data_IF_307255008263
#
_entry.id   IF_307255008263
#
_cell.length_a   1.000
_cell.length_b   1.000
_cell.length_c   1.000
_cell.angle_alpha   90.00
_cell.angle_beta   90.00
_cell.angle_gamma   90.00
#
_symmetry.space_group_name_H-M   'P 1'
#
loop_
_entity.id
_entity.type
_entity.pdbx_description
1 polymer ?
#
# COMPACT_ATOMS: atom_id res chain seq x y z
N UNK A 1 50.49 1.15 -63.04
CA UNK A 1 50.15 2.06 -62.21
C UNK A 1 49.05 1.11 -60.99
N UNK A 2 49.41 1.02 -59.87
CA UNK A 2 48.51 -0.15 -58.76
C UNK A 2 47.98 1.24 -58.39
N UNK A 3 46.36 1.68 -57.84
CA UNK A 3 46.04 2.14 -56.80
C UNK A 3 45.71 1.76 -55.44
N UNK A 4 46.35 2.37 -54.76
CA UNK A 4 46.15 1.93 -53.24
C UNK A 4 44.98 1.66 -52.57
N UNK A 5 43.91 0.72 -52.20
CA UNK A 5 42.81 0.56 -51.40
C UNK A 5 43.25 1.38 -49.59
N UNK A 6 42.56 2.12 -49.54
CA UNK A 6 42.73 2.72 -48.29
C UNK A 6 41.35 1.86 -47.70
N UNK A 7 41.19 0.95 -47.10
CA UNK A 7 40.46 0.56 -46.07
C UNK A 7 40.70 0.52 -44.66
N UNK A 8 40.06 1.59 -44.18
CA UNK A 8 40.15 2.34 -42.62
C UNK A 8 39.43 1.51 -41.59
N UNK A 9 40.27 0.90 -40.64
CA UNK A 9 39.94 0.39 -39.26
C UNK A 9 38.54 1.21 -38.79
N UNK A 10 37.08 1.44 -38.89
CA UNK A 10 36.16 2.40 -38.43
C UNK A 10 35.46 0.94 -37.31
N UNK A 11 35.52 0.03 -36.84
CA UNK A 11 34.64 -1.31 -36.49
C UNK A 11 34.79 -1.44 -35.06
N UNK A 12 35.78 -0.69 -34.18
CA UNK A 12 35.91 -1.34 -33.10
C UNK A 12 35.18 0.12 -32.04
N UNK A 13 35.26 1.36 -31.98
CA UNK A 13 34.59 2.30 -31.36
C UNK A 13 33.10 2.37 -30.74
N UNK A 14 32.35 1.82 -32.09
CA UNK A 14 31.04 1.96 -32.19
C UNK A 14 30.12 0.93 -30.74
N UNK A 15 31.08 0.16 -30.52
CA UNK A 15 30.53 -1.51 -29.52
C UNK A 15 30.14 -0.75 -28.08
N UNK A 16 31.27 0.25 -27.47
CA UNK A 16 31.58 0.63 -25.21
C UNK A 16 30.42 1.95 -25.64
N UNK A 17 29.90 2.90 -26.52
CA UNK A 17 29.25 3.77 -26.37
C UNK A 17 27.77 2.99 -26.30
N UNK A 18 27.44 1.99 -27.69
CA UNK A 18 26.42 1.54 -27.40
C UNK A 18 25.33 0.68 -26.04
N UNK A 19 26.59 -0.02 -25.47
CA UNK A 19 26.40 -0.44 -24.31
C UNK A 19 25.90 0.01 -22.96
N UNK A 20 27.04 1.82 -23.10
CA UNK A 20 27.04 2.52 -21.84
C UNK A 20 25.43 3.26 -21.85
N UNK A 21 24.99 3.59 -23.81
CA UNK A 21 23.65 3.74 -24.01
C UNK A 21 22.69 2.65 -23.42
N UNK A 22 22.77 1.24 -23.54
CA UNK A 22 21.64 0.71 -23.27
C UNK A 22 21.71 0.50 -21.55
N UNK A 23 22.80 0.48 -21.11
CA UNK A 23 22.93 0.49 -19.74
C UNK A 23 22.25 1.51 -18.82
N UNK A 24 22.27 2.74 -19.08
CA UNK A 24 21.73 3.92 -18.95
C UNK A 24 20.25 3.82 -19.13
N UNK A 25 19.90 3.67 -20.33
CA UNK A 25 18.10 3.37 -20.62
C UNK A 25 17.98 1.97 -19.65
N UNK A 26 18.14 1.37 -18.97
CA UNK A 26 18.09 0.25 -18.22
C UNK A 26 17.49 0.65 -16.73
N UNK A 27 18.31 1.63 -16.31
CA UNK A 27 18.49 2.42 -14.44
C UNK A 27 17.36 2.89 -13.83
N UNK A 28 15.79 3.40 -14.64
CA UNK A 28 15.21 4.07 -14.04
C UNK A 28 13.36 3.57 -13.80
N UNK A 29 13.33 2.25 -13.95
CA UNK A 29 11.80 1.56 -13.73
C UNK A 29 12.01 1.18 -12.24
N UNK A 30 12.02 2.56 -11.32
CA UNK A 30 11.41 2.51 -9.59
C UNK A 30 10.12 2.75 -10.23
N UNK A 31 9.36 1.31 -9.33
CA UNK A 31 7.83 1.46 -9.26
C UNK A 31 7.30 2.38 -7.71
N UNK A 32 6.79 3.53 -8.36
CA UNK A 32 6.64 4.47 -7.47
C UNK A 32 5.33 4.29 -7.31
N UNK A 33 4.64 3.64 -5.90
CA UNK A 33 3.46 3.31 -5.88
C UNK A 33 2.45 3.84 -5.04
N UNK A 34 1.33 4.91 -5.65
CA UNK A 34 1.01 6.08 -5.11
C UNK A 34 -0.40 5.47 -3.55
N UNK A 35 -0.65 5.84 -2.59
CA UNK A 35 -1.48 5.23 -1.84
C UNK A 35 -3.11 5.44 -2.20
N UNK A 36 -3.55 4.74 -2.25
CA UNK A 36 -4.99 4.19 -2.22
C UNK A 36 -5.97 4.95 -1.44
N UNK A 37 -6.66 6.17 -1.46
CA UNK A 37 -7.16 6.36 -0.41
C UNK A 37 -8.46 6.43 -0.65
N UNK A 38 -9.55 5.86 0.09
CA UNK A 38 -10.94 5.93 -0.20
C UNK A 38 -11.57 6.42 1.04
N UNK A 39 -12.26 7.40 1.18
CA UNK A 39 -13.56 7.58 2.07
C UNK A 39 -14.66 7.03 2.09
N UNK A 40 -15.00 6.53 3.15
CA UNK A 40 -16.64 5.78 3.56
C UNK A 40 -17.26 6.45 4.78
N UNK A 41 -18.67 6.46 4.49
CA UNK A 41 -19.21 6.63 5.55
C UNK A 41 -19.75 6.17 6.93
N UNK A 42 -19.53 6.10 8.26
CA UNK A 42 -19.54 5.43 9.12
C UNK A 42 -21.05 5.74 9.42
N UNK A 43 -21.79 4.48 9.20
CA UNK A 43 -23.50 4.67 9.74
C UNK A 43 -23.57 4.06 11.23
N UNK A 44 -24.37 5.15 12.14
CA UNK A 44 -24.71 4.21 13.32
C UNK A 44 -26.02 3.63 13.13
N UNK A 45 -26.57 2.90 14.12
CA UNK A 45 -27.68 2.68 14.58
C UNK A 45 -27.77 0.90 14.90
N UNK A 46 -26.49 0.11 15.27
CA UNK A 46 -26.14 -0.91 15.76
C UNK A 46 -26.23 -2.29 15.21
N UNK A 47 -26.82 -1.31 13.64
CA UNK A 47 -26.35 -2.63 12.67
C UNK A 47 -24.92 -2.98 12.26
N UNK A 48 -24.52 -3.80 11.77
CA UNK A 48 -22.90 -4.30 11.07
C UNK A 48 -23.17 -4.44 9.53
N UNK A 49 -21.89 -3.47 9.75
CA UNK A 49 -21.66 -2.70 7.73
C UNK A 49 -20.10 -2.97 7.96
N UNK A 50 -19.81 -3.06 6.75
CA UNK A 50 -18.38 -4.01 6.37
C UNK A 50 -18.07 -3.27 4.85
N UNK A 51 -16.90 -2.64 5.08
CA UNK A 51 -16.52 -1.91 3.96
C UNK A 51 -14.99 -2.56 3.64
N UNK A 52 -14.73 -2.67 2.10
CA UNK A 52 -13.01 -3.96 1.81
C UNK A 52 -12.87 -3.34 0.24
N UNK A 53 -11.86 -3.03 -0.12
CA UNK A 53 -10.85 -2.19 -0.42
C UNK A 53 -10.19 -3.19 -1.03
N UNK A 54 -9.74 -3.44 -2.48
CA UNK A 54 -8.58 -3.93 -2.79
C UNK A 54 -7.47 -3.50 -3.44
N UNK A 55 -6.10 -4.32 -2.85
CA UNK A 55 -4.78 -3.07 -2.80
C UNK A 55 -3.77 -3.91 -4.16
N UNK A 56 -4.52 -4.37 -5.15
CA UNK A 56 -3.99 -5.46 -5.87
C UNK A 56 -4.01 -6.99 -5.69
N UNK A 57 -3.18 -7.49 -5.10
CA UNK A 57 -3.54 -9.03 -4.15
C UNK A 57 -4.27 -9.61 -2.98
N UNK A 58 -3.75 -8.50 -2.29
CA UNK A 58 -4.36 -8.49 -0.88
C UNK A 58 -5.67 -7.57 -1.09
N UNK A 59 -6.54 -7.72 -0.38
CA UNK A 59 -7.88 -7.41 0.42
C UNK A 59 -7.94 -6.77 1.63
N UNK A 60 -8.08 -5.65 1.75
CA UNK A 60 -8.45 -5.28 3.04
C UNK A 60 -10.42 -4.81 3.51
N UNK A 61 -10.35 -5.61 4.54
CA UNK A 61 -12.15 -4.90 5.00
C UNK A 61 -12.01 -4.83 6.15
N UNK A 62 -12.85 -3.68 6.78
CA UNK A 62 -13.45 -3.61 7.83
C UNK A 62 -14.88 -3.54 7.89
N UNK A 63 -14.79 -4.21 8.74
CA UNK A 63 -16.29 -4.61 9.66
C UNK A 63 -16.34 -3.65 11.00
N UNK A 64 -17.73 -3.32 10.91
CA UNK A 64 -18.09 -2.00 12.37
C UNK A 64 -19.38 -2.75 12.48
N UNK A 65 -19.61 -1.92 13.97
CA UNK A 65 -21.33 -1.09 14.45
C UNK A 65 -20.85 -0.77 15.02
N UNK A 66 -21.34 0.56 15.36
CA UNK A 66 -21.21 1.90 15.97
C UNK A 66 -23.05 2.49 16.56
N UNK A 67 -23.06 2.90 17.31
CA UNK A 67 -24.41 3.52 18.11
C UNK A 67 -23.90 4.80 18.08
N UNK A 68 -24.91 5.85 17.92
CA UNK A 68 -24.68 7.32 17.73
C UNK A 68 -25.82 8.00 16.99
N UNK A 69 -25.91 9.16 17.35
CA UNK A 69 -27.02 10.07 16.19
C UNK A 69 -26.88 10.41 14.78
N UNK A 70 -25.79 10.47 14.67
CA UNK A 70 -24.29 11.21 13.40
C UNK A 70 -24.21 10.07 12.40
N UNK A 71 -24.09 10.72 10.93
CA UNK A 71 -23.35 9.60 9.71
C UNK A 71 -21.67 10.01 10.05
N UNK A 72 -20.40 9.61 10.35
CA UNK A 72 -18.88 10.63 10.32
C UNK A 72 -18.52 9.67 9.14
N UNK A 73 -17.30 10.69 8.26
CA UNK A 73 -17.10 10.58 7.38
C UNK A 73 -15.16 9.83 8.24
N UNK A 74 -15.20 8.75 7.22
CA UNK A 74 -13.84 7.96 7.84
C UNK A 74 -12.48 9.11 7.64
N UNK A 75 -12.97 10.16 6.90
CA UNK A 75 -11.84 11.32 6.67
C UNK A 75 -11.61 12.55 7.69
N UNK A 76 -12.85 12.45 8.29
CA UNK A 76 -13.19 13.49 9.57
C UNK A 76 -12.02 14.07 10.86
N UNK A 77 -10.96 12.55 11.11
CA UNK A 77 -10.48 12.59 12.02
C UNK A 77 -9.35 12.83 11.87
N UNK A 78 -9.28 14.75 12.14
CA UNK A 78 -7.82 14.93 12.27
C UNK A 78 -7.70 16.09 12.95
N UNK A 79 -6.67 16.12 13.58
CA UNK A 79 -6.23 17.23 14.82
C UNK A 79 -6.34 16.91 16.10
N UNK A 80 -6.72 15.40 16.55
CA UNK A 80 -6.62 15.02 17.83
C UNK A 80 -5.16 14.42 18.42
N UNK A 81 -4.86 14.87 19.31
CA UNK A 81 -3.95 14.19 19.62
C UNK A 81 -4.19 12.17 19.85
N UNK A 82 -3.10 11.50 19.38
CA UNK A 82 -3.02 10.57 18.86
C UNK A 82 -2.84 9.50 20.72
N UNK A 83 -3.95 9.08 21.01
CA UNK A 83 -3.74 8.29 22.04
C UNK A 83 -3.88 6.81 21.74
N UNK A 84 -2.74 5.86 21.95
CA UNK A 84 -2.90 4.70 21.74
C UNK A 84 -3.81 4.09 22.74
N UNK A 85 -4.66 3.01 21.82
CA UNK A 85 -5.35 1.65 22.72
C UNK A 85 -4.70 0.36 23.81
N UNK A 86 -5.33 0.42 24.75
CA UNK A 86 -4.01 -0.59 25.47
C UNK A 86 -4.59 -2.03 24.70
N UNK A 87 -3.52 -2.90 25.12
CA UNK A 87 -3.23 -4.21 24.02
C UNK A 87 -4.20 -4.78 24.89
N UNK A 88 -4.66 -4.81 25.99
CA UNK A 88 -5.87 -5.54 26.29
C UNK A 88 -7.37 -4.95 25.89
N UNK A 89 -7.44 -4.03 25.14
CA UNK A 89 -8.52 -3.85 24.59
C UNK A 89 -8.94 -4.34 22.53
N UNK A 90 -7.84 -5.42 22.57
CA UNK A 90 -7.76 -5.60 21.14
C UNK A 90 -7.29 -7.11 21.22
N UNK A 91 -7.21 -7.67 19.79
CA UNK A 91 -6.30 -8.99 19.84
C UNK A 91 -6.14 -8.93 18.34
N UNK A 92 -4.81 -9.33 18.14
CA UNK A 92 -4.42 -9.67 16.41
C UNK A 92 -4.16 -10.69 16.52
N UNK A 93 -4.68 -11.34 15.51
CA UNK A 93 -4.31 -13.00 14.92
C UNK A 93 -3.70 -12.54 13.22
N UNK A 94 -3.02 -13.55 12.82
CA UNK A 94 -2.13 -13.76 11.16
C UNK A 94 -2.84 -12.75 10.35
N UNK A 95 -4.52 -12.92 10.43
CA UNK A 95 -5.20 -12.26 9.17
C UNK A 95 -6.30 -10.93 9.59
N UNK A 96 -6.33 -10.75 11.16
CA UNK A 96 -7.50 -10.50 11.34
C UNK A 96 -7.19 -9.53 12.79
N UNK A 97 -7.68 -8.14 12.97
CA UNK A 97 -7.62 -7.04 14.64
C UNK A 97 -9.29 -7.19 14.73
N UNK A 98 -9.41 -7.46 16.17
CA UNK A 98 -10.18 -7.49 16.66
C UNK A 98 -10.37 -6.38 18.31
N UNK A 99 -11.78 -6.06 18.33
CA UNK A 99 -11.96 -5.73 19.61
C UNK A 99 -12.25 -6.97 20.76
N UNK A 100 -11.51 -6.74 22.18
CA UNK A 100 -12.14 -7.64 23.13
C UNK A 100 -13.04 -6.87 23.71
N UNK A 101 -14.15 -8.24 24.00
CA UNK A 101 -15.47 -7.48 24.69
C UNK A 101 -15.18 -7.33 26.03
N UNK A 102 -16.07 -6.23 26.34
CA UNK A 102 -15.75 -5.81 27.83
C UNK A 102 -14.41 -4.96 28.28
N UNK A 103 -13.39 -5.17 27.74
CA UNK A 103 -12.12 -4.29 27.62
C UNK A 103 -12.11 -3.11 26.68
N UNK A 104 -12.60 -2.87 25.08
CA UNK A 104 -12.71 -2.10 24.56
C UNK A 104 -13.49 -0.68 24.69
N UNK A 105 -13.07 0.30 24.65
CA UNK A 105 -13.99 1.91 25.57
C UNK A 105 -15.04 2.02 25.03
N UNK A 106 -14.84 2.04 23.59
CA UNK A 106 -16.44 1.84 22.09
C UNK A 106 -15.53 3.16 21.93
N UNK A 107 -14.34 3.62 22.19
CA UNK A 107 -13.62 4.64 21.32
C UNK A 107 -12.47 4.33 20.53
N UNK A 108 -12.48 4.87 19.27
CA UNK A 108 -12.02 4.45 17.53
C UNK A 108 -11.90 5.39 16.98
N UNK A 109 -10.33 6.10 16.81
CA UNK A 109 -10.17 7.52 15.90
C UNK A 109 -9.20 6.83 14.67
N UNK A 110 -8.48 5.94 14.88
CA UNK A 110 -7.35 5.33 13.88
C UNK A 110 -6.84 4.16 14.20
N UNK A 111 -6.94 3.82 12.29
CA UNK A 111 -6.62 2.33 12.75
C UNK A 111 -5.45 1.88 11.68
N UNK A 112 -4.41 1.47 12.16
CA UNK A 112 -2.84 1.54 10.94
C UNK A 112 -3.16 -0.08 10.75
N UNK A 113 -3.29 -0.92 9.75
CA UNK A 113 -2.49 -2.27 9.66
C UNK A 113 -1.50 -2.47 8.81
N UNK A 114 -0.73 -2.88 9.08
CA UNK A 114 1.01 -3.77 8.69
C UNK A 114 1.03 -4.30 8.58
N UNK A 115 0.57 -5.70 6.93
CA UNK A 115 0.62 -6.91 6.76
C UNK A 115 1.57 -7.47 5.59
N UNK A 116 2.65 -7.89 6.00
CA UNK A 116 3.65 -8.67 4.75
C UNK A 116 2.46 -9.93 3.77
N UNK A 117 2.83 -9.64 2.37
CA UNK A 117 2.55 -10.50 1.81
C UNK A 117 3.19 -11.81 1.73
N UNK A 118 2.09 -12.55 1.85
CA UNK A 118 2.46 -14.45 1.80
C UNK A 118 2.66 -14.59 0.54
N UNK A 119 3.75 -15.28 0.26
CA UNK A 119 3.53 -15.95 -1.06
C UNK A 119 3.36 -17.63 -0.42
N UNK A 120 2.27 -17.91 -1.72
CA UNK A 120 2.12 -19.55 -1.09
C UNK A 120 2.70 -20.20 -2.61
N UNK A 121 3.98 -21.10 -2.61
CA UNK A 121 4.38 -21.57 -3.66
C UNK A 121 3.80 -22.87 -3.60
N UNK A 122 3.04 -23.26 -4.70
CA UNK A 122 2.39 -24.51 -4.98
C UNK A 122 3.12 -25.32 -5.46
#
# INVERSE_FOLDING_TARGET
MVAPRLLGNRRLWDSWTSFFLLQLLLSAVGAKQEPITADFDVRPGGMVHSYSQNLGEVTCAFTYAAQGGTNESSASVGGQDDVPLKEEEFLVTEQAVSHREGKFNSELSKLMIVAEKSHDEL
#
